data_IF_071509198741
#
_entry.id   IF_071509198741
#
_cell.length_a   1.000
_cell.length_b   1.000
_cell.length_c   1.000
_cell.angle_alpha   90.00
_cell.angle_beta   90.00
_cell.angle_gamma   90.00
#
_symmetry.space_group_name_H-M   'P 1'
#
loop_
_entity.id
_entity.type
_entity.pdbx_description
1 polymer ?
#
# COMPACT_ATOMS: atom_id res chain seq x y z
N UNK A 1 -30.26 10.71 14.92
CA UNK A 1 -28.99 10.27 14.79
C UNK A 1 -28.01 9.97 13.19
N UNK A 2 -27.51 9.71 13.25
CA UNK A 2 -27.13 9.58 11.94
C UNK A 2 -26.73 8.09 11.52
N UNK A 3 -26.67 7.10 10.67
CA UNK A 3 -26.35 5.69 10.77
C UNK A 3 -24.65 5.65 10.76
N UNK A 4 -24.03 7.04 10.40
CA UNK A 4 -22.30 7.12 10.25
C UNK A 4 -22.45 7.30 12.01
N UNK A 5 -22.87 8.09 12.72
CA UNK A 5 -22.91 8.79 13.95
C UNK A 5 -22.50 7.68 14.94
N UNK A 6 -23.65 6.81 14.68
CA UNK A 6 -24.34 5.39 14.86
C UNK A 6 -23.10 4.19 15.58
N UNK A 7 -22.84 4.01 14.08
CA UNK A 7 -21.51 3.48 14.07
C UNK A 7 -20.16 3.63 14.50
N UNK A 8 -19.55 5.14 14.02
CA UNK A 8 -18.67 5.74 15.14
C UNK A 8 -18.74 5.60 16.72
N UNK A 9 -20.25 5.53 17.08
CA UNK A 9 -20.46 5.61 18.74
C UNK A 9 -20.07 4.26 18.90
N UNK A 10 -20.55 3.24 18.41
CA UNK A 10 -21.16 1.30 18.43
C UNK A 10 -19.12 1.00 18.51
N UNK A 11 -18.50 1.74 17.86
CA UNK A 11 -16.51 1.45 17.56
C UNK A 11 -16.22 1.88 18.65
N UNK A 12 -16.40 3.40 18.98
CA UNK A 12 -15.82 3.94 20.20
C UNK A 12 -16.10 3.33 21.51
N UNK A 13 -17.30 2.56 21.79
CA UNK A 13 -17.70 1.67 23.10
C UNK A 13 -17.34 0.70 22.96
N UNK A 14 -17.31 -0.16 21.12
CA UNK A 14 -16.27 -1.31 22.07
C UNK A 14 -14.99 -1.24 22.18
N UNK A 15 -14.35 -0.43 21.73
CA UNK A 15 -13.10 0.44 21.97
C UNK A 15 -12.55 0.14 23.62
N UNK A 16 -13.52 0.78 24.27
CA UNK A 16 -13.52 1.37 25.93
C UNK A 16 -13.74 0.08 26.79
N UNK A 17 -14.94 -0.97 25.86
CA UNK A 17 -14.68 -2.48 26.37
C UNK A 17 -13.28 -3.15 26.19
N UNK A 18 -12.75 -2.96 25.47
CA UNK A 18 -11.48 -3.92 25.03
C UNK A 18 -10.36 -3.57 26.16
N UNK A 19 -10.47 -1.75 26.41
CA UNK A 19 -8.93 -1.55 27.40
C UNK A 19 -9.96 -1.91 28.54
N UNK A 20 -11.09 -2.39 29.09
CA UNK A 20 -11.69 -2.45 30.65
C UNK A 20 -11.49 -3.90 30.62
N UNK A 21 -11.67 -4.87 29.57
CA UNK A 21 -11.23 -6.27 29.43
C UNK A 21 -9.90 -7.09 29.41
N UNK A 22 -8.69 -5.64 29.27
CA UNK A 22 -7.49 -6.16 29.03
C UNK A 22 -6.62 -7.01 28.04
N UNK A 23 -8.06 -6.79 26.89
CA UNK A 23 -7.54 -6.94 25.35
C UNK A 23 -6.68 -6.00 24.37
N UNK A 24 -6.74 -4.63 25.58
CA UNK A 24 -6.35 -3.31 24.85
C UNK A 24 -5.52 -2.91 25.93
N UNK A 25 -4.01 -3.21 26.27
CA UNK A 25 -2.97 -2.44 27.28
C UNK A 25 -2.42 -0.68 26.78
N UNK A 26 -1.93 -0.46 28.13
CA UNK A 26 -1.46 0.70 28.07
C UNK A 26 0.35 0.23 27.64
N UNK A 27 0.97 1.20 27.57
CA UNK A 27 2.63 0.89 27.23
C UNK A 27 2.99 0.48 28.46
N UNK A 28 3.02 1.06 29.53
CA UNK A 28 3.83 0.39 30.68
C UNK A 28 3.61 -0.76 30.97
N UNK A 29 2.10 -1.31 30.78
CA UNK A 29 1.67 -2.75 31.40
C UNK A 29 2.01 -3.41 29.99
N UNK A 30 1.74 -3.27 28.63
CA UNK A 30 2.42 -3.90 27.60
C UNK A 30 4.04 -4.20 27.32
N UNK A 31 4.61 -2.86 27.77
CA UNK A 31 6.45 -3.14 27.69
C UNK A 31 6.85 -4.33 28.96
N UNK A 32 5.56 -4.23 29.98
CA UNK A 32 6.13 -5.67 30.47
C UNK A 32 6.06 -6.89 30.64
N UNK A 33 4.36 -7.12 29.95
CA UNK A 33 4.35 -7.90 28.85
C UNK A 33 5.46 -8.64 28.17
N UNK A 34 5.51 -7.72 27.18
CA UNK A 34 7.12 -8.13 26.28
C UNK A 34 8.13 -8.23 26.40
N UNK A 35 8.54 -7.25 27.91
CA UNK A 35 9.73 -8.00 28.46
C UNK A 35 11.31 -6.91 27.71
N UNK A 36 10.44 -5.62 27.48
CA UNK A 36 11.45 -4.91 26.40
C UNK A 36 11.44 -3.57 27.50
N UNK A 37 12.31 -2.87 27.22
CA UNK A 37 12.26 -0.92 27.24
C UNK A 37 11.41 -0.76 26.45
N UNK A 38 11.57 0.68 26.95
CA UNK A 38 11.18 2.15 25.57
C UNK A 38 11.13 2.45 24.33
N UNK A 39 12.62 2.02 24.12
CA UNK A 39 13.06 2.07 22.73
C UNK A 39 13.09 1.27 21.84
N UNK A 40 12.89 -0.12 22.40
CA UNK A 40 12.66 -1.42 22.02
C UNK A 40 11.38 -1.71 21.27
N UNK A 41 10.63 -0.96 22.45
CA UNK A 41 9.09 -0.92 21.89
C UNK A 41 9.01 0.19 20.91
N UNK A 42 9.48 1.12 20.95
CA UNK A 42 9.27 2.06 19.45
C UNK A 42 10.03 1.43 18.42
N UNK A 43 10.75 0.84 18.67
CA UNK A 43 11.21 0.19 17.27
C UNK A 43 11.15 -1.12 16.89
N UNK A 44 10.15 -1.93 17.11
CA UNK A 44 9.10 -2.56 16.99
C UNK A 44 7.87 -2.19 16.38
N UNK A 45 7.07 -0.60 16.81
CA UNK A 45 6.71 -0.19 16.32
C UNK A 45 6.49 0.90 15.12
N UNK A 46 7.96 1.21 14.79
CA UNK A 46 8.27 1.86 13.52
C UNK A 46 8.44 0.93 12.15
N UNK A 47 9.25 -0.69 13.10
CA UNK A 47 9.51 -1.09 11.85
C UNK A 47 7.80 -2.44 11.54
N UNK A 48 7.07 -1.46 12.04
CA UNK A 48 5.13 -2.58 11.77
C UNK A 48 5.41 -3.55 12.43
N UNK A 49 6.49 -4.08 13.09
CA UNK A 49 6.08 -5.50 13.95
C UNK A 49 5.03 -5.46 15.08
N UNK A 50 5.27 -3.99 15.60
CA UNK A 50 3.93 -4.25 16.47
C UNK A 50 3.26 -2.66 15.89
N UNK A 51 2.04 -2.79 16.61
CA UNK A 51 1.11 -1.41 16.48
C UNK A 51 -0.12 -1.14 17.89
N UNK A 52 -0.26 0.27 17.51
CA UNK A 52 -1.10 0.33 18.54
C UNK A 52 -2.48 0.92 18.17
N UNK A 53 -3.41 0.96 18.99
CA UNK A 53 -4.85 1.30 18.71
C UNK A 53 -5.54 2.59 19.54
N UNK A 54 -5.40 3.86 18.47
CA UNK A 54 -6.56 5.27 19.13
C UNK A 54 -7.55 5.16 20.03
N UNK A 55 -7.54 4.97 21.54
CA UNK A 55 -9.07 4.97 22.56
C UNK A 55 -8.94 6.57 23.13
N UNK A 56 -10.02 7.31 22.59
CA UNK A 56 -10.10 8.45 23.55
C UNK A 56 -8.62 9.12 23.49
N UNK A 57 -7.92 9.35 22.43
CA UNK A 57 -6.80 10.12 22.28
C UNK A 57 -5.46 9.65 22.47
N UNK A 58 -5.76 8.38 23.65
CA UNK A 58 -4.21 7.86 23.80
C UNK A 58 -4.61 6.08 23.04
N UNK A 59 -3.33 5.82 23.45
CA UNK A 59 -2.98 4.72 22.19
C UNK A 59 -2.52 3.97 23.30
N UNK A 60 -3.32 2.31 22.90
CA UNK A 60 -3.24 1.13 23.66
C UNK A 60 -2.56 -0.09 22.69
N UNK A 61 -1.81 -0.90 23.11
CA UNK A 61 -1.22 -2.34 22.32
C UNK A 61 -2.49 -3.46 22.74
N UNK A 62 -2.68 -4.21 21.47
CA UNK A 62 -3.36 -5.71 21.47
C UNK A 62 -2.82 -6.23 22.37
N UNK A 63 -3.16 -6.83 23.90
CA UNK A 63 -2.46 -7.66 24.49
C UNK A 63 -2.00 -9.30 23.59
N UNK A 64 -2.55 -9.43 22.38
CA UNK A 64 -2.58 -10.49 21.62
C UNK A 64 -0.81 -10.69 21.29
N UNK A 65 -0.46 -9.22 20.79
CA UNK A 65 0.87 -9.15 20.37
C UNK A 65 2.01 -9.73 21.39
N UNK A 66 1.97 -9.62 22.90
CA UNK A 66 2.85 -9.46 23.71
C UNK A 66 2.54 -11.08 24.16
N UNK A 67 1.61 -11.62 23.63
CA UNK A 67 1.23 -12.92 23.91
C UNK A 67 2.52 -14.41 23.72
N UNK A 68 3.22 -15.17 25.31
CA UNK A 68 4.25 -15.46 24.95
C UNK A 68 4.19 -16.76 24.46
N UNK A 69 2.58 -17.36 24.18
CA UNK A 69 2.32 -18.80 23.55
C UNK A 69 2.30 -18.61 22.12
N UNK A 70 2.68 -17.34 21.36
CA UNK A 70 2.66 -16.97 20.03
C UNK A 70 3.83 -17.13 19.33
N UNK A 71 4.27 -17.70 18.12
CA UNK A 71 5.68 -17.87 17.37
C UNK A 71 5.47 -16.56 16.86
N UNK A 72 6.28 -15.38 18.15
CA UNK A 72 6.41 -14.00 17.87
C UNK A 72 7.33 -13.75 16.78
N UNK A 73 8.04 -14.10 16.34
CA UNK A 73 8.80 -13.96 15.01
C UNK A 73 7.77 -13.90 13.50
N UNK A 74 6.76 -14.92 13.55
CA UNK A 74 5.73 -14.88 12.48
C UNK A 74 4.73 -14.34 12.53
N UNK A 75 4.06 -14.21 13.72
CA UNK A 75 3.21 -12.98 14.25
C UNK A 75 3.90 -11.44 13.80
N UNK A 76 4.89 -11.06 14.10
CA UNK A 76 5.77 -9.80 13.79
C UNK A 76 6.11 -9.27 11.92
N UNK A 77 6.54 -10.69 11.87
CA UNK A 77 6.53 -10.82 10.34
C UNK A 77 5.30 -10.46 9.46
N UNK A 78 4.29 -11.15 10.47
CA UNK A 78 2.45 -10.73 9.64
C UNK A 78 2.86 -9.26 9.82
N UNK A 79 2.18 -8.98 11.17
CA UNK A 79 2.06 -7.47 11.31
C UNK A 79 2.61 -6.22 10.31
N UNK A 80 4.06 -6.87 10.22
CA UNK A 80 4.63 -5.81 8.82
C UNK A 80 4.01 -6.20 7.71
N UNK A 81 3.46 -7.00 7.32
CA UNK A 81 2.78 -7.24 6.27
C UNK A 81 1.62 -6.52 6.33
N UNK A 82 0.68 -6.21 7.46
CA UNK A 82 -0.50 -5.58 7.35
C UNK A 82 -0.41 -4.10 7.61
N UNK A 83 0.63 -3.74 7.50
CA UNK A 83 1.06 -2.14 7.78
C UNK A 83 -0.03 -1.09 6.60
N UNK A 84 0.01 -1.38 5.57
CA UNK A 84 -0.87 -0.76 4.45
C UNK A 84 -2.34 -0.47 5.57
N UNK A 85 -3.09 -1.33 6.02
CA UNK A 85 -4.47 -1.25 6.91
C UNK A 85 -4.39 -0.17 8.32
N UNK A 86 -5.19 0.26 8.52
CA UNK A 86 -5.51 0.85 9.43
C UNK A 86 -5.67 -0.24 10.74
N UNK A 87 -4.83 0.39 11.80
CA UNK A 87 -4.37 -0.72 13.37
C UNK A 87 -5.96 -0.81 13.61
N UNK A 88 -6.82 -0.88 13.88
CA UNK A 88 -7.99 -1.37 14.21
C UNK A 88 -8.54 -2.60 13.22
N UNK A 89 -8.22 -2.41 11.83
CA UNK A 89 -8.42 -3.55 10.80
C UNK A 89 -7.48 -4.73 11.09
N UNK A 90 -6.35 -3.95 11.49
CA UNK A 90 -5.12 -5.47 11.27
C UNK A 90 -5.41 -6.33 12.70
N UNK A 91 -5.92 -5.77 13.70
CA UNK A 91 -6.30 -6.43 14.77
C UNK A 91 -7.43 -7.60 14.21
N UNK A 92 -8.63 -6.81 13.58
CA UNK A 92 -10.23 -7.56 12.85
C UNK A 92 -9.39 -8.78 12.06
N UNK A 93 -8.33 -8.80 11.32
CA UNK A 93 -7.79 -9.22 10.52
C UNK A 93 -6.85 -10.46 11.22
N UNK A 94 -6.32 -10.43 12.27
CA UNK A 94 -5.53 -11.49 12.87
C UNK A 94 -6.47 -12.49 13.70
N UNK A 95 -7.84 -11.41 14.27
CA UNK A 95 -7.95 -12.51 15.40
C UNK A 95 -9.77 -13.16 14.59
N UNK A 96 -9.68 -12.42 13.02
CA UNK A 96 -11.00 -13.20 12.12
C UNK A 96 -10.80 -14.36 11.83
N UNK A 97 -11.51 -15.76 11.76
CA UNK A 97 -11.54 -16.48 10.92
C UNK A 97 -11.75 -16.07 9.62
N UNK A 98 -10.19 -16.90 8.73
CA UNK A 98 -10.61 -16.94 7.53
C UNK A 98 -11.01 -18.02 6.45
N UNK A 99 -11.50 -18.20 4.96
CA UNK A 99 -12.52 -19.14 4.36
C UNK A 99 -10.81 -19.95 4.13
N UNK A 100 -10.11 -19.29 3.95
CA UNK A 100 -8.58 -19.74 2.80
C UNK A 100 -7.95 -20.20 3.97
N UNK A 101 -8.05 -20.56 4.92
CA UNK A 101 -7.54 -20.80 6.09
C UNK A 101 -8.52 -21.71 6.85
N UNK A 102 -9.51 -22.55 5.86
CA UNK A 102 -10.29 -23.27 6.81
C UNK A 102 -10.57 -23.24 7.94
N UNK A 103 -11.42 -21.93 7.50
CA UNK A 103 -12.32 -21.10 8.94
C UNK A 103 -11.07 -20.93 10.46
N UNK A 104 -10.26 -21.29 10.38
CA UNK A 104 -9.02 -20.77 11.21
C UNK A 104 -8.63 -19.03 11.16
N UNK A 105 -8.34 -18.38 11.92
CA UNK A 105 -7.66 -16.96 12.26
C UNK A 105 -6.68 -17.37 12.31
N UNK A 106 -5.74 -15.94 11.14
CA UNK A 106 -4.10 -15.81 11.22
C UNK A 106 -3.89 -16.15 12.40
N UNK A 107 -3.92 -15.89 13.75
CA UNK A 107 -3.44 -16.42 14.86
C UNK A 107 -3.74 -17.78 15.28
N UNK A 108 -4.23 -18.22 14.94
CA UNK A 108 -4.90 -19.80 15.31
C UNK A 108 -3.59 -20.53 14.29
N UNK A 109 -3.83 -20.29 13.11
CA UNK A 109 -3.14 -21.14 12.10
C UNK A 109 -1.22 -20.46 11.84
N UNK A 110 -0.75 -19.44 12.88
CA UNK A 110 0.89 -19.06 13.12
C UNK A 110 1.50 -20.58 13.79
N UNK A 111 0.75 -21.50 14.41
CA UNK A 111 1.22 -22.20 15.62
C UNK A 111 1.43 -23.18 14.50
N UNK A 112 1.25 -23.63 13.08
CA UNK A 112 0.97 -24.17 12.17
C UNK A 112 2.02 -24.07 11.36
N UNK A 113 3.14 -24.60 11.01
CA UNK A 113 4.54 -24.36 9.84
C UNK A 113 3.76 -24.90 8.51
N UNK A 114 2.80 -25.70 8.26
CA UNK A 114 2.37 -25.79 7.21
C UNK A 114 1.63 -24.54 6.47
N UNK A 115 0.68 -24.14 7.25
CA UNK A 115 -0.44 -22.73 7.00
C UNK A 115 0.07 -21.97 7.13
N UNK A 116 1.14 -21.60 7.88
CA UNK A 116 2.26 -20.24 7.72
C UNK A 116 2.06 -19.58 6.43
N UNK A 117 2.64 -20.79 5.45
CA UNK A 117 2.70 -19.57 4.06
C UNK A 117 1.38 -19.34 3.71
N UNK A 118 0.00 -20.05 3.57
CA UNK A 118 -1.27 -19.46 3.05
C UNK A 118 -1.84 -18.33 4.14
N UNK A 119 -0.71 -18.22 5.23
CA UNK A 119 -1.19 -17.03 6.25
C UNK A 119 -1.11 -16.11 5.78
N UNK A 120 0.55 -15.63 5.42
CA UNK A 120 1.29 -14.77 4.50
C UNK A 120 0.36 -14.35 3.28
N UNK A 121 -0.17 -15.29 2.68
CA UNK A 121 -0.34 -14.90 1.54
C UNK A 121 -1.55 -14.76 1.01
N UNK A 122 -2.28 -14.68 2.41
CA UNK A 122 -3.88 -14.40 2.81
C UNK A 122 -3.53 -12.70 2.74
N UNK A 123 -2.43 -12.55 4.32
CA UNK A 123 -2.36 -11.66 4.22
C UNK A 123 -1.96 -10.40 3.50
N UNK A 124 -1.08 -10.97 2.57
CA UNK A 124 -0.81 -9.98 1.36
C UNK A 124 -1.96 -9.47 0.56
N UNK A 125 -2.52 -10.56 0.17
CA UNK A 125 -3.96 -10.34 -0.86
C UNK A 125 -4.85 -9.10 0.05
N UNK A 126 -5.23 -9.34 1.54
CA UNK A 126 -5.96 -8.60 2.15
C UNK A 126 -5.10 -7.24 2.71
N UNK A 127 -3.97 -7.52 2.94
CA UNK A 127 -3.36 -5.54 2.74
C UNK A 127 -3.28 -4.87 1.56
N UNK A 128 -3.59 -5.63 0.26
CA UNK A 128 -3.18 -4.80 -0.73
C UNK A 128 -4.88 -4.02 -1.03
N UNK A 129 -5.42 -4.62 -0.64
CA UNK A 129 -7.35 -3.81 -0.33
C UNK A 129 -6.77 -2.62 -0.21
N UNK A 130 -5.97 -2.28 0.97
CA UNK A 130 -6.01 -1.04 1.69
C UNK A 130 -4.91 -0.09 1.36
N UNK A 131 -4.56 -0.04 -0.49
CA UNK A 131 -3.72 0.83 -0.89
C UNK A 131 -3.92 0.40 -2.90
N UNK A 132 -3.89 1.68 -3.24
CA UNK A 132 -4.48 2.01 -4.65
C UNK A 132 -3.07 2.43 -5.16
N UNK A 133 -2.53 1.74 -5.94
CA UNK A 133 -1.72 2.50 -7.18
C UNK A 133 -2.73 3.13 -8.66
N UNK A 134 -2.59 4.49 -8.53
CA UNK A 134 -2.79 5.25 -9.65
C UNK A 134 -2.12 5.79 -10.65
N UNK A 135 -2.12 5.58 -11.80
CA UNK A 135 -1.16 6.00 -12.86
C UNK A 135 -2.00 7.00 -13.63
N UNK A 136 -1.99 8.20 -14.05
CA UNK A 136 -2.58 8.97 -14.60
C UNK A 136 -1.68 9.65 -15.77
N UNK A 137 -2.25 9.31 -16.97
CA UNK A 137 -1.38 10.31 -18.01
C UNK A 137 -2.11 11.83 -18.61
N UNK A 138 -1.76 12.26 -19.07
CA UNK A 138 -1.97 13.85 -19.50
C UNK A 138 -0.96 14.08 -20.69
N UNK A 139 -1.97 14.51 -21.58
CA UNK A 139 -0.95 14.84 -22.97
C UNK A 139 -0.45 16.49 -22.61
N UNK A 140 0.80 16.42 -22.73
CA UNK A 140 1.69 18.12 -22.76
C UNK A 140 2.52 17.80 -21.35
N UNK A 141 3.45 18.71 -21.11
CA UNK A 141 4.25 18.88 -20.22
C UNK A 141 3.69 19.31 -19.05
N UNK A 142 3.50 18.61 -17.54
CA UNK A 142 2.84 19.19 -16.62
C UNK A 142 4.02 19.32 -15.67
N UNK A 143 4.55 20.36 -14.34
CA UNK A 143 4.90 20.00 -13.44
C UNK A 143 4.35 19.44 -11.83
N UNK A 144 3.08 19.53 -11.73
CA UNK A 144 2.59 19.32 -11.25
C UNK A 144 1.16 18.74 -11.43
N UNK A 145 0.33 17.83 -11.14
CA UNK A 145 -1.30 17.27 -11.60
C UNK A 145 -2.16 18.30 -11.98
N UNK A 146 -2.57 18.57 -12.69
CA UNK A 146 -3.24 19.70 -13.26
C UNK A 146 -4.69 19.45 -12.81
N UNK A 147 -5.53 20.32 -12.41
CA UNK A 147 -6.69 20.38 -11.24
C UNK A 147 -7.95 20.80 -12.32
N UNK A 148 -7.41 21.13 -13.39
CA UNK A 148 -8.80 21.61 -14.29
C UNK A 148 -8.79 20.83 -15.50
N UNK A 149 -7.58 19.70 -15.70
CA UNK A 149 -7.55 18.98 -16.59
C UNK A 149 -7.82 17.24 -16.30
N UNK A 150 -9.17 16.70 -17.45
CA UNK A 150 -8.59 15.47 -17.29
C UNK A 150 -7.56 14.05 -18.03
N UNK A 151 -7.09 13.50 -17.05
CA UNK A 151 -6.19 12.58 -17.90
C UNK A 151 -6.32 11.66 -19.09
N UNK A 152 -5.59 11.78 -19.74
CA UNK A 152 -6.18 11.50 -21.13
C UNK A 152 -6.22 9.37 -20.68
N UNK A 153 -5.37 9.23 -20.03
CA UNK A 153 -5.68 7.73 -19.40
C UNK A 153 -5.10 7.81 -17.62
N UNK A 154 -6.30 6.74 -17.44
CA UNK A 154 -5.83 6.48 -16.09
C UNK A 154 -6.29 5.13 -15.67
N UNK A 155 -5.24 4.34 -15.12
CA UNK A 155 -5.25 2.79 -14.51
C UNK A 155 -5.01 2.71 -13.46
N UNK A 156 -5.62 1.92 -12.10
CA UNK A 156 -5.89 1.55 -10.93
C UNK A 156 -5.59 -0.05 -10.76
N UNK A 157 -4.81 -0.17 -9.73
CA UNK A 157 -4.37 -1.53 -9.28
C UNK A 157 -4.37 -1.35 -7.68
N UNK A 158 -4.86 -2.19 -6.98
CA UNK A 158 -5.12 -2.68 -5.39
C UNK A 158 -3.65 -3.52 -5.56
N UNK A 159 -2.98 -2.94 -4.69
CA UNK A 159 -1.38 -3.38 -4.93
C UNK A 159 -0.72 -2.77 -3.59
N UNK A 160 0.58 -3.84 -2.32
CA UNK A 160 0.89 -3.81 -1.13
C UNK A 160 1.66 -2.70 -1.60
N UNK A 161 1.74 -1.65 -1.25
CA UNK A 161 3.03 -0.16 -1.25
C UNK A 161 4.16 -0.06 -0.51
N UNK A 162 4.17 -1.53 -0.51
CA UNK A 162 5.81 -1.93 -0.13
C UNK A 162 6.85 -2.57 -1.30
N UNK A 163 5.60 -3.34 -2.20
CA UNK A 163 6.38 -3.66 -3.69
C UNK A 163 7.10 -2.46 -4.37
N UNK A 164 8.05 -2.61 -5.18
CA UNK A 164 8.86 -1.73 -5.66
C UNK A 164 7.56 -0.79 -6.34
N UNK A 165 7.71 0.42 -6.89
CA UNK A 165 7.31 1.33 -7.05
C UNK A 165 6.87 0.97 -8.86
N UNK A 166 7.99 0.93 -9.69
CA UNK A 166 7.90 1.00 -10.92
C UNK A 166 7.09 -0.57 -11.24
N UNK A 167 7.25 -1.59 -10.37
CA UNK A 167 6.50 -2.98 -10.16
C UNK A 167 4.88 -2.58 -10.24
N UNK A 168 4.47 -2.05 -9.18
CA UNK A 168 3.08 -1.78 -9.41
C UNK A 168 2.53 -0.89 -10.55
N UNK A 169 3.28 0.01 -11.01
CA UNK A 169 3.04 1.16 -11.41
C UNK A 169 2.82 0.16 -13.31
N UNK A 170 3.53 -0.45 -13.55
CA UNK A 170 3.37 -1.48 -14.32
C UNK A 170 1.99 -2.36 -14.43
N UNK A 171 2.05 -3.20 -12.93
CA UNK A 171 0.92 -4.08 -12.87
C UNK A 171 -0.29 -2.69 -13.22
N UNK A 172 -0.58 -2.08 -12.32
CA UNK A 172 -1.78 -1.12 -12.88
C UNK A 172 -2.17 -0.51 -14.58
N UNK A 173 -1.08 -0.40 -15.14
CA UNK A 173 -0.93 -0.11 -16.56
C UNK A 173 -1.62 -2.00 -17.55
N UNK A 174 -0.94 -2.75 -16.91
CA UNK A 174 -1.43 -4.04 -17.52
C UNK A 174 -2.80 -4.63 -16.80
N UNK A 175 -2.96 -3.93 -15.69
CA UNK A 175 -4.51 -4.83 -14.91
C UNK A 175 -5.46 -4.43 -16.39
N UNK A 176 -6.24 -5.27 -15.93
CA UNK A 176 -7.77 -4.57 -17.42
C UNK A 176 -8.63 -4.02 -16.18
N UNK A 177 -8.10 -3.48 -14.86
CA UNK A 177 -8.87 -2.59 -14.49
C UNK A 177 -9.79 -1.57 -14.69
N UNK A 178 -9.98 -0.46 -13.87
CA UNK A 178 -10.91 0.76 -13.89
C UNK A 178 -10.02 1.87 -14.97
N UNK A 179 -10.50 1.95 -15.95
CA UNK A 179 -9.98 2.61 -17.11
C UNK A 179 -10.86 3.55 -17.20
N UNK A 180 -10.50 4.74 -17.36
CA UNK A 180 -10.93 6.22 -17.95
C UNK A 180 -10.32 6.88 -19.14
N UNK A 181 -11.20 6.80 -20.21
CA UNK A 181 -12.03 6.39 -20.32
C UNK A 181 -11.35 5.36 -22.15
N UNK A 182 -12.28 4.31 -22.44
CA UNK A 182 -11.37 3.51 -23.94
C UNK A 182 -11.91 4.71 -24.88
N UNK A 183 -11.37 5.71 -25.23
CA UNK A 183 -11.18 6.42 -26.34
C UNK A 183 -10.12 5.68 -26.97
N UNK A 184 -10.37 5.70 -28.76
CA UNK A 184 -8.87 5.75 -29.51
C UNK A 184 -7.70 6.69 -28.67
N UNK A 185 -6.58 5.39 -27.90
CA UNK A 185 -5.14 6.15 -27.45
C UNK A 185 -4.74 7.33 -28.22
N UNK A 186 -4.69 9.04 -27.87
CA UNK A 186 -3.67 9.54 -28.24
C UNK A 186 -2.39 9.34 -29.12
N UNK A 187 -1.88 9.39 -30.23
CA UNK A 187 -0.29 9.14 -30.20
C UNK A 187 -0.16 10.96 -29.75
N UNK A 188 0.99 10.76 -28.67
CA UNK A 188 1.47 12.02 -28.20
C UNK A 188 2.78 12.15 -28.60
N UNK A 189 3.50 13.30 -29.04
CA UNK A 189 4.89 14.19 -28.56
C UNK A 189 5.42 14.03 -27.80
N UNK A 190 4.55 14.40 -26.72
CA UNK A 190 4.66 14.78 -25.29
C UNK A 190 3.34 14.28 -24.11
N UNK A 191 4.17 14.05 -23.08
CA UNK A 191 2.87 13.66 -22.02
C UNK A 191 4.15 13.55 -20.40
N UNK A 192 2.94 13.91 -19.79
CA UNK A 192 3.71 13.69 -18.21
C UNK A 192 2.69 12.69 -17.56
N UNK A 193 3.36 11.84 -16.55
CA UNK A 193 2.63 10.64 -16.14
C UNK A 193 3.02 10.89 -14.40
N UNK A 194 1.60 11.09 -13.59
CA UNK A 194 2.01 10.96 -12.66
C UNK A 194 1.41 9.26 -11.75
N UNK A 195 2.43 9.20 -11.06
CA UNK A 195 2.10 7.92 -10.07
C UNK A 195 1.60 8.24 -9.03
N UNK A 196 0.43 7.61 -8.52
CA UNK A 196 0.33 8.21 -7.07
C UNK A 196 -0.28 7.32 -6.02
N UNK A 197 0.14 7.16 -5.05
CA UNK A 197 -0.63 6.33 -3.86
C UNK A 197 -1.65 6.54 -3.22
N UNK A 198 -3.31 6.10 -2.75
CA UNK A 198 -3.86 6.30 -2.22
C UNK A 198 -4.10 5.28 -1.15
N UNK A 199 -3.94 5.66 0.35
CA UNK A 199 -4.20 4.70 1.07
C UNK A 199 -5.87 4.43 1.14
N UNK A 200 -6.27 3.62 1.84
CA UNK A 200 -7.68 3.47 2.02
C UNK A 200 -7.87 4.15 3.65
N UNK A 201 -8.99 4.94 3.41
CA UNK A 201 -9.48 5.72 4.09
C UNK A 201 -9.70 7.61 3.57
N UNK A 202 -9.60 8.67 4.62
CA UNK A 202 -9.90 9.85 4.21
C UNK A 202 -8.31 10.28 4.39
N UNK A 203 -7.44 9.79 3.69
CA UNK A 203 -5.94 10.64 3.69
C UNK A 203 -5.81 10.96 2.36
N UNK A 204 -5.07 11.83 2.25
CA UNK A 204 -4.94 12.90 0.69
C UNK A 204 -3.70 11.67 -0.06
N UNK A 205 -3.81 11.58 -1.31
CA UNK A 205 -2.85 11.22 -2.20
C UNK A 205 -1.98 11.08 -2.13
N UNK A 206 -0.76 10.53 -2.21
CA UNK A 206 0.65 11.08 -2.14
C UNK A 206 1.67 10.48 -3.23
N UNK A 207 2.13 11.92 -3.89
CA UNK A 207 2.54 11.71 -5.20
C UNK A 207 3.80 10.35 -4.99
N UNK A 208 4.12 9.47 -5.80
CA UNK A 208 5.12 8.42 -5.62
C UNK A 208 6.71 9.11 -6.60
N UNK A 209 6.14 8.97 -8.22
CA UNK A 209 7.02 9.59 -8.97
C UNK A 209 5.88 10.56 -10.31
N UNK A 210 6.54 11.04 -10.85
CA UNK A 210 6.33 12.07 -12.28
C UNK A 210 7.47 11.63 -13.23
N UNK A 211 6.75 10.99 -14.75
CA UNK A 211 7.12 10.84 -15.70
C UNK A 211 7.21 12.10 -16.63
N UNK A 212 8.53 12.68 -17.02
CA UNK A 212 7.96 13.58 -18.10
C UNK A 212 8.63 13.36 -19.49
N UNK A 213 7.45 12.64 -20.97
CA UNK A 213 7.78 12.16 -21.83
C UNK A 213 8.16 13.30 -23.03
N UNK A 214 9.15 12.79 -23.88
CA UNK A 214 8.79 13.69 -25.14
C UNK A 214 9.25 12.73 -26.19
N UNK A 215 8.71 12.09 -27.52
CA UNK A 215 8.59 11.71 -28.46
C UNK A 215 9.14 12.33 -29.72
N UNK A 216 10.60 12.14 -30.25
CA UNK A 216 11.08 12.29 -30.88
C UNK A 216 11.03 11.15 -32.08
N UNK A 217 10.37 10.68 -33.04
CA UNK A 217 10.69 9.58 -34.44
C UNK A 217 10.27 8.38 -33.55
N UNK A 218 11.35 7.74 -33.16
CA UNK A 218 11.29 6.23 -32.54
C UNK A 218 11.83 6.13 -30.94
N UNK A 219 12.45 7.41 -30.82
CA UNK A 219 12.82 7.47 -29.31
C UNK A 219 12.10 7.95 -28.43
N UNK A 220 12.18 8.33 -27.52
CA UNK A 220 12.07 9.05 -25.98
C UNK A 220 12.54 9.40 -25.08
N UNK A 221 12.71 10.76 -24.87
CA UNK A 221 13.80 11.60 -23.60
C UNK A 221 12.72 11.24 -22.74
N UNK A 222 13.31 10.88 -21.51
CA UNK A 222 12.18 10.42 -20.18
C UNK A 222 13.17 11.41 -19.20
N UNK A 223 12.12 12.40 -18.52
CA UNK A 223 12.77 12.76 -17.00
C UNK A 223 11.88 12.24 -16.41
N UNK A 224 12.77 12.01 -15.02
CA UNK A 224 12.18 11.22 -13.84
C UNK A 224 12.30 12.13 -12.86
N UNK A 225 11.66 12.34 -12.17
CA UNK A 225 11.11 12.86 -10.52
C UNK A 225 10.88 11.82 -9.73
N UNK A 226 11.54 11.67 -8.92
CA UNK A 226 10.77 10.62 -7.38
C UNK A 226 11.08 11.55 -6.16
N UNK A 227 10.21 11.87 -5.06
CA UNK A 227 10.50 12.90 -3.91
C UNK A 227 11.55 12.42 -3.43
N UNK A 228 12.43 13.25 -2.73
CA UNK A 228 13.11 13.12 -2.32
C UNK A 228 14.80 12.20 -3.03
N UNK A 229 14.61 12.07 -4.23
CA UNK A 229 15.49 10.93 -4.57
C UNK A 229 16.11 12.21 -6.39
N UNK A 230 17.80 11.83 -6.55
CA UNK A 230 18.15 12.76 -7.70
C UNK A 230 16.89 12.73 -9.04
N UNK A 231 17.00 13.49 -9.87
CA UNK A 231 16.43 13.51 -11.14
C UNK A 231 16.98 12.59 -12.13
N UNK A 232 16.27 11.74 -12.68
CA UNK A 232 16.82 10.57 -13.68
C UNK A 232 16.39 11.38 -14.69
N UNK A 233 17.63 11.18 -15.87
CA UNK A 233 17.10 11.25 -17.57
C UNK A 233 17.66 10.24 -18.12
N UNK A 234 17.05 9.32 -19.15
CA UNK A 234 16.85 8.65 -19.73
C UNK A 234 16.16 7.96 -21.11
N UNK A 235 17.04 7.49 -22.17
CA UNK A 235 16.39 7.57 -23.95
C UNK A 235 15.43 6.31 -23.94
N UNK A 236 14.46 5.78 -24.25
CA UNK A 236 13.79 4.88 -24.51
C UNK A 236 13.76 4.99 -26.17
N UNK A 237 13.79 3.73 -26.85
CA UNK A 237 13.56 3.02 -27.93
C UNK A 237 12.31 2.34 -28.27
N UNK A 238 11.44 3.30 -28.69
CA UNK A 238 9.87 2.52 -28.95
C UNK A 238 9.41 1.84 -30.12
N UNK A 239 10.45 1.01 -30.14
CA UNK A 239 9.84 -0.03 -31.38
C UNK A 239 9.14 -0.58 -31.33
N UNK A 240 7.68 -0.28 -31.98
CA UNK A 240 6.13 -1.04 -31.93
C UNK A 240 5.11 0.00 -31.30
N UNK A 241 5.48 1.00 -30.55
CA UNK A 241 4.36 1.50 -29.79
C UNK A 241 3.81 2.18 -30.69
N UNK A 242 2.49 2.00 -30.45
CA UNK A 242 1.23 2.62 -31.15
C UNK A 242 0.69 3.61 -30.75
N UNK A 243 0.59 3.86 -29.30
CA UNK A 243 -0.09 5.03 -28.46
C UNK A 243 0.69 5.06 -27.28
N UNK A 244 0.25 6.59 -26.46
CA UNK A 244 1.11 6.85 -25.70
C UNK A 244 0.70 6.02 -23.96
N UNK A 245 0.31 5.38 -24.14
CA UNK A 245 0.36 4.28 -23.24
C UNK A 245 1.59 2.86 -23.22
N UNK A 246 1.42 2.80 -24.51
CA UNK A 246 2.78 1.86 -24.88
C UNK A 246 4.03 1.86 -24.65
N UNK A 247 4.25 3.74 -24.86
CA UNK A 247 5.13 4.36 -24.73
C UNK A 247 5.51 4.49 -23.08
N UNK A 248 4.75 5.20 -22.29
CA UNK A 248 4.85 4.80 -20.77
C UNK A 248 5.20 3.66 -20.51
N UNK A 249 4.40 2.49 -20.89
CA UNK A 249 4.34 1.21 -19.80
C UNK A 249 5.84 0.54 -20.76
N UNK A 250 6.48 0.79 -21.78
CA UNK A 250 7.98 0.70 -22.38
C UNK A 250 9.06 1.45 -21.49
N UNK A 251 8.51 2.44 -21.23
CA UNK A 251 9.60 3.42 -20.55
C UNK A 251 9.35 2.68 -18.83
N UNK A 252 8.41 2.73 -18.28
CA UNK A 252 8.34 2.18 -17.12
C UNK A 252 9.44 1.43 -16.67
N UNK A 253 9.22 0.14 -17.79
CA UNK A 253 9.77 -1.43 -18.17
C UNK A 253 11.39 -1.10 -18.09
N UNK A 254 12.05 0.08 -18.51
CA UNK A 254 13.60 0.63 -19.21
C UNK A 254 13.77 0.78 -17.69
N UNK A 255 13.05 1.53 -16.89
CA UNK A 255 13.67 2.43 -15.77
C UNK A 255 13.77 1.42 -14.88
N UNK A 256 12.50 0.15 -14.56
CA UNK A 256 12.44 -0.90 -13.74
C UNK A 256 14.13 -1.84 -14.40
N UNK A 257 14.14 -2.03 -15.13
CA UNK A 257 15.66 -2.50 -15.83
C UNK A 257 16.58 -1.88 -15.41
N UNK A 258 17.19 -0.87 -15.22
CA UNK A 258 17.96 0.34 -15.04
C UNK A 258 18.17 0.15 -13.59
N UNK A 259 17.13 0.09 -12.98
CA UNK A 259 17.01 0.20 -11.01
C UNK A 259 17.59 -1.15 -10.79
N UNK A 260 17.74 -2.61 -11.83
CA UNK A 260 18.02 -3.48 -11.11
C UNK A 260 17.11 -4.71 -10.43
N UNK A 261 15.56 -3.85 -10.57
CA UNK A 261 14.64 -4.65 -10.02
C UNK A 261 14.01 -6.04 -11.06
N UNK A 262 14.64 -7.37 -10.45
CA UNK A 262 13.95 -8.34 -10.97
C UNK A 262 12.62 -8.68 -11.82
N UNK A 263 12.09 -9.26 -12.23
CA UNK A 263 10.31 -9.39 -12.67
C UNK A 263 9.67 -10.01 -11.63
#
# INVERSE_FOLDING_TARGET
MGFREHIRQQASKARRDMVRDGTLLGEPEFRVLLGVDKRQLASLVAEGSLFSIGVDGLQYFPAVLGDPGRERTRLYSLCRILVPAPSASRLDFLESRQGCLGGLSPLDALGHARLYRSVRDAARAWAAEWSRTIVQIYIGSYLEEPADSEPAYMAVDEIDPRTALWKRAVGALQADGYILPPRMLPQAYEATVFITRHAVGNRPAVLEARIALKVAGDLAHVEISVPGTAHGDLSVSLAGSNNVVDVVLQTIEAIRRSDGQPD
#
